data_IF_940646867236
#
_entry.id   IF_940646867236
#
_cell.length_a   1.000
_cell.length_b   1.000
_cell.length_c   1.000
_cell.angle_alpha   90.00
_cell.angle_beta   90.00
_cell.angle_gamma   90.00
#
_symmetry.space_group_name_H-M   'P 1'
#
loop_
_entity.id
_entity.type
_entity.pdbx_description
1 polymer ?
#
# COMPACT_ATOMS: atom_id res chain seq x y z
N UNK A 1 -2.70 -0.96 15.77
CA UNK A 1 -3.19 -2.56 15.48
C UNK A 1 -4.92 -2.44 14.65
N UNK A 2 -5.42 -2.08 15.16
CA UNK A 2 -6.72 -1.82 13.85
C UNK A 2 -6.60 -1.33 12.55
N UNK A 3 -5.48 -0.68 12.49
CA UNK A 3 -5.11 0.06 11.13
C UNK A 3 -4.14 -1.33 10.37
N UNK A 4 -3.55 -2.09 10.85
CA UNK A 4 -2.84 -2.74 10.09
C UNK A 4 -3.49 -3.87 9.60
N UNK A 5 -4.97 -4.15 10.29
CA UNK A 5 -5.78 -5.63 9.77
C UNK A 5 -6.49 -4.91 8.29
N UNK A 6 -6.94 -3.73 8.51
CA UNK A 6 -7.50 -3.27 7.66
C UNK A 6 -6.44 -3.32 6.25
N UNK A 7 -5.42 -2.64 6.29
CA UNK A 7 -4.26 -2.84 5.09
C UNK A 7 -3.98 -4.20 4.61
N UNK A 8 -3.97 -4.84 5.45
CA UNK A 8 -3.50 -6.60 5.36
C UNK A 8 -4.90 -7.22 4.45
N UNK A 9 -5.99 -6.48 4.75
CA UNK A 9 -7.44 -7.40 3.89
C UNK A 9 -7.49 -6.12 2.81
N UNK A 10 -7.27 -5.15 2.97
CA UNK A 10 -7.32 -4.12 1.66
C UNK A 10 -5.85 -4.62 0.50
N UNK A 11 -5.02 -4.78 1.17
CA UNK A 11 -3.70 -5.21 0.10
C UNK A 11 -3.97 -6.69 -0.32
N UNK A 12 -4.53 -7.66 0.57
CA UNK A 12 -4.51 -8.82 0.30
C UNK A 12 -5.81 -9.62 0.09
N UNK A 13 -6.71 -9.15 0.31
CA UNK A 13 -7.87 -9.72 0.24
C UNK A 13 -8.97 -8.75 -1.21
N UNK A 14 -8.72 -8.29 -1.56
CA UNK A 14 -9.56 -7.30 -2.66
C UNK A 14 -9.93 -8.25 -4.01
N UNK A 15 -11.07 -9.09 -3.57
CA UNK A 15 -12.30 -9.32 -4.13
C UNK A 15 -13.09 -8.28 -4.47
N UNK A 16 -12.93 -7.12 -4.32
CA UNK A 16 -13.79 -5.83 -4.32
C UNK A 16 -13.47 -5.47 -5.33
N UNK A 17 -14.70 -5.25 -6.28
CA UNK A 17 -14.80 -4.14 -7.15
C UNK A 17 -14.41 -2.98 -6.35
N UNK A 18 -13.20 -2.11 -6.65
CA UNK A 18 -13.32 -0.64 -6.04
C UNK A 18 -13.18 0.61 -7.07
N UNK A 19 -14.11 1.37 -6.73
CA UNK A 19 -14.27 2.58 -7.24
C UNK A 19 -12.83 2.94 -7.36
N UNK A 20 -12.72 3.36 -8.85
CA UNK A 20 -11.28 4.57 -8.51
C UNK A 20 -11.17 6.24 -7.49
N UNK A 21 -9.36 5.81 -7.74
CA UNK A 21 -9.65 7.05 -6.24
C UNK A 21 -9.42 6.41 -4.83
N UNK A 22 -8.63 5.85 -4.77
CA UNK A 22 -7.90 5.14 -3.49
C UNK A 22 -7.09 5.66 -3.03
N UNK A 23 -7.43 6.00 -1.80
CA UNK A 23 -6.28 6.62 -1.02
C UNK A 23 -6.09 6.21 0.27
N UNK A 24 -4.54 5.30 0.50
CA UNK A 24 -3.95 4.70 1.25
C UNK A 24 -3.29 5.77 2.23
N UNK A 25 -3.60 5.73 3.44
CA UNK A 25 -3.23 6.92 4.37
C UNK A 25 -2.46 5.69 5.63
N UNK A 26 -1.22 5.43 5.66
CA UNK A 26 -0.56 4.53 7.09
C UNK A 26 1.23 4.64 7.41
N UNK A 27 0.86 4.06 8.41
CA UNK A 27 2.62 4.15 8.48
C UNK A 27 3.24 2.75 7.51
N UNK A 28 4.29 3.91 6.92
CA UNK A 28 5.71 3.05 6.49
C UNK A 28 5.72 1.44 7.13
N UNK A 29 5.88 1.15 8.49
CA UNK A 29 6.34 0.12 8.78
C UNK A 29 4.79 -1.09 8.82
N UNK A 30 3.67 -0.49 9.63
CA UNK A 30 2.83 -1.17 8.73
C UNK A 30 2.73 -2.22 7.16
N UNK A 31 2.77 -1.27 6.14
CA UNK A 31 2.86 -1.60 4.88
C UNK A 31 3.93 -2.53 4.45
N UNK A 32 5.03 -1.83 4.98
CA UNK A 32 6.48 -3.10 4.81
C UNK A 32 5.75 -4.24 6.01
N UNK A 33 5.13 -4.54 6.72
CA UNK A 33 5.01 -5.86 6.91
C UNK A 33 3.60 -6.76 6.46
N UNK A 34 2.97 -5.87 5.58
CA UNK A 34 1.87 -6.48 4.85
C UNK A 34 2.15 -6.95 3.71
N UNK A 35 3.46 -5.90 2.86
CA UNK A 35 3.64 -6.29 1.89
C UNK A 35 5.00 -7.08 1.64
N UNK A 36 5.66 -7.41 3.30
CA UNK A 36 6.76 -8.63 3.39
C UNK A 36 7.85 -8.19 3.17
N UNK A 37 8.32 -6.50 3.10
CA UNK A 37 9.17 -5.82 2.57
C UNK A 37 9.29 -5.41 0.92
N UNK A 38 7.87 -5.49 0.79
CA UNK A 38 7.77 -5.41 -0.46
C UNK A 38 8.02 -6.40 -1.50
N UNK A 39 8.24 -7.08 -0.92
CA UNK A 39 8.55 -8.72 -1.68
C UNK A 39 7.03 -9.80 -2.54
N UNK A 40 5.99 -9.31 -1.86
CA UNK A 40 4.63 -10.13 -1.77
C UNK A 40 3.81 -9.99 -3.01
N UNK A 41 3.63 -10.72 -4.25
CA UNK A 41 3.35 -10.18 -5.51
C UNK A 41 1.66 -10.20 -5.34
N UNK A 42 1.01 -11.01 -4.25
CA UNK A 42 -0.51 -10.92 -4.41
C UNK A 42 -0.50 -9.66 -4.19
N UNK A 43 0.17 -8.61 -2.77
CA UNK A 43 -0.59 -7.84 -2.65
C UNK A 43 0.17 -6.67 -3.54
N UNK A 44 1.00 -6.38 -4.15
CA UNK A 44 1.37 -5.80 -5.49
C UNK A 44 0.29 -5.38 -6.57
N UNK A 45 -0.77 -6.59 -7.33
CA UNK A 45 -2.05 -6.03 -7.84
C UNK A 45 -2.72 -5.09 -7.19
N UNK A 46 -3.17 -5.12 -5.87
CA UNK A 46 -3.80 -4.48 -5.14
C UNK A 46 -3.09 -2.96 -4.84
N UNK A 47 -1.95 -2.90 -4.61
CA UNK A 47 -1.22 -1.59 -4.73
C UNK A 47 -1.13 -0.75 -5.51
N UNK A 48 -1.44 -1.60 -6.94
CA UNK A 48 -0.93 -0.74 -8.49
C UNK A 48 -2.69 0.12 -8.37
N UNK A 49 -3.41 -0.41 -7.73
CA UNK A 49 -5.01 0.20 -7.35
C UNK A 49 -5.14 1.53 -6.62
N UNK A 50 -4.11 2.03 -5.58
CA UNK A 50 -3.68 3.14 -4.83
C UNK A 50 -3.65 4.11 -5.61
N UNK A 51 -4.19 5.74 -5.47
CA UNK A 51 -3.61 6.90 -6.19
C UNK A 51 -3.27 7.60 -5.98
N UNK A 52 -3.14 7.36 -4.44
CA UNK A 52 -2.56 8.54 -3.63
C UNK A 52 -2.57 7.40 -2.57
N UNK A 53 -1.33 7.64 -1.86
CA UNK A 53 -0.07 7.05 -0.71
C UNK A 53 0.40 8.18 0.35
N UNK A 54 -0.47 8.01 1.31
CA UNK A 54 -0.11 8.51 2.43
C UNK A 54 0.98 8.23 3.34
N UNK A 55 2.35 8.53 3.73
CA UNK A 55 2.72 7.61 4.59
C UNK A 55 3.45 8.05 5.33
N UNK A 56 3.06 7.90 6.81
CA UNK A 56 3.93 8.19 8.10
C UNK A 56 5.58 8.02 8.30
N UNK A 57 6.07 8.89 8.96
CA UNK A 57 7.30 8.50 9.29
C UNK A 57 8.67 8.47 8.39
N UNK A 58 8.18 8.59 7.13
CA UNK A 58 9.20 7.91 6.24
C UNK A 58 9.82 9.47 5.46
N UNK A 59 11.27 9.52 6.05
CA UNK A 59 11.83 10.81 5.40
C UNK A 59 12.34 10.67 3.61
N UNK A 60 12.65 9.57 3.11
CA UNK A 60 12.98 8.53 1.88
C UNK A 60 12.55 7.36 1.42
N UNK A 61 11.55 7.20 -0.26
CA UNK A 61 10.95 6.17 -0.03
C UNK A 61 11.98 5.31 -0.87
N UNK A 62 11.45 3.74 -0.46
CA UNK A 62 12.89 3.38 -1.50
C UNK A 62 12.15 2.82 -3.02
N UNK A 63 12.81 2.42 -3.86
CA UNK A 63 12.15 2.64 -5.10
C UNK A 63 11.62 1.18 -5.05
N UNK A 64 11.65 0.09 -4.30
CA UNK A 64 10.60 -1.14 -4.24
C UNK A 64 9.49 -0.62 -3.54
N UNK A 65 8.80 0.53 -2.79
CA UNK A 65 7.75 1.45 -2.63
C UNK A 65 7.06 1.83 -3.73
N UNK A 66 7.80 2.26 -5.03
CA UNK A 66 7.46 3.00 -6.13
C UNK A 66 7.12 2.12 -7.06
N UNK A 67 8.10 0.80 -6.95
CA UNK A 67 7.33 -0.59 -8.14
C UNK A 67 5.93 -1.03 -7.73
N UNK A 68 5.45 -1.13 -6.52
CA UNK A 68 4.30 -1.75 -5.70
C UNK A 68 3.27 -0.68 -6.05
N UNK A 69 3.44 0.80 -6.01
CA UNK A 69 2.67 2.19 -6.15
C UNK A 69 3.12 2.54 -7.51
N UNK A 70 2.95 2.21 -8.48
CA UNK A 70 3.79 2.74 -9.63
C UNK A 70 2.56 4.35 -10.13
N UNK A 71 1.35 4.52 -9.67
CA UNK A 71 0.62 5.28 -9.89
C UNK A 71 -0.45 6.18 -9.34
N UNK A 72 1.09 5.83 -7.58
CA UNK A 72 0.19 6.89 -6.82
C UNK A 72 0.99 8.26 -6.62
N UNK A 73 0.42 9.40 -6.61
CA UNK A 73 0.97 9.91 -5.48
C UNK A 73 1.56 10.18 -4.66
N UNK A 74 2.76 9.97 -3.97
CA UNK A 74 3.31 9.94 -2.83
C UNK A 74 3.50 10.56 -2.06
N UNK A 75 3.12 11.13 -1.06
CA UNK A 75 3.03 12.22 0.15
C UNK A 75 4.03 11.85 1.27
#
# INVERSE_FOLDING_TARGET
RAHDDYIDEFLCNAKTYFQNNILLDTHYEALQRVTHDFTRDDTRINCTKVNELCLFLKIEYPKSCKDYFPFAIIE
#
